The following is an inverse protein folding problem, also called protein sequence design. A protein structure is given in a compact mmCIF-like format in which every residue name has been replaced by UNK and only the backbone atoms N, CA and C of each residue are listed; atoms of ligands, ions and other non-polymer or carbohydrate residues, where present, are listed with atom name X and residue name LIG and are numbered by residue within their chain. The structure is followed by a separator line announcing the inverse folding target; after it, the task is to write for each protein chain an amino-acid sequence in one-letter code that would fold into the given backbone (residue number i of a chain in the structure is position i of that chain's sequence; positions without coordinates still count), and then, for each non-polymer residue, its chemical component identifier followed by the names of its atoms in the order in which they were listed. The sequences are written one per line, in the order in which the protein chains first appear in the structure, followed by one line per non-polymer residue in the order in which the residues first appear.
data_IF_690347786441
#
_entry.id   IF_690347786441
#
_cell.length_a   1.000
_cell.length_b   1.000
_cell.length_c   1.000
_cell.angle_alpha   90.00
_cell.angle_beta   90.00
_cell.angle_gamma   90.00
#
_symmetry.space_group_name_H-M   'P 1'
#
loop_
_entity.id
_entity.type
_entity.pdbx_description
1 polymer ?
#
# COMPACT_ATOMS: atom_id res chain seq x y z
N UNK A 1 -3.62 -9.76 -21.08
CA UNK A 1 -4.70 -8.91 -20.49
C UNK A 1 -4.28 -8.03 -20.10
N UNK A 2 -5.13 -6.47 -20.63
CA UNK A 2 -4.57 -5.25 -20.23
C UNK A 2 -5.65 -5.13 -19.34
N UNK A 3 -4.66 -4.34 -18.14
CA UNK A 3 -5.74 -3.76 -17.03
C UNK A 3 -6.00 -2.63 -17.35
N UNK A 4 -7.38 -1.94 -16.91
CA UNK A 4 -7.78 -1.18 -16.79
C UNK A 4 -8.26 -0.12 -15.90
N UNK A 5 -8.17 -0.57 -14.52
CA UNK A 5 -8.62 -0.26 -13.31
C UNK A 5 -7.40 -0.08 -12.55
N UNK A 6 -7.01 1.11 -11.62
CA UNK A 6 -5.75 1.31 -11.26
C UNK A 6 -6.38 1.80 -10.45
N UNK A 7 -5.53 1.66 -8.70
CA UNK A 7 -5.89 2.49 -7.38
C UNK A 7 -5.00 3.63 -7.32
N UNK A 8 -5.13 4.30 -7.03
CA UNK A 8 -4.56 5.78 -6.56
C UNK A 8 -4.36 5.96 -4.96
N UNK A 9 -3.33 6.10 -4.91
CA UNK A 9 -3.02 6.75 -3.11
C UNK A 9 -2.46 8.14 -3.18
N UNK A 10 -3.30 8.99 -2.90
CA UNK A 10 -2.45 10.16 -2.51
C UNK A 10 -1.65 10.70 -0.93
N UNK A 11 -0.82 11.34 -1.41
CA UNK A 11 0.46 11.73 -0.30
C UNK A 11 0.58 13.16 -0.75
N UNK A 12 1.11 13.95 0.83
CA UNK A 12 1.63 15.44 0.55
C UNK A 12 2.87 15.29 0.33
N UNK A 13 3.93 14.18 0.56
CA UNK A 13 4.79 13.70 0.66
C UNK A 13 5.10 12.64 -0.66
N UNK A 14 5.01 12.33 -1.53
CA UNK A 14 5.21 10.96 -2.53
C UNK A 14 6.07 10.05 -2.07
N UNK A 15 7.35 11.32 -2.11
CA UNK A 15 8.58 10.30 -2.09
C UNK A 15 8.83 9.58 -0.59
N UNK A 16 8.73 10.45 0.33
CA UNK A 16 8.51 10.01 1.82
C UNK A 16 7.83 8.21 1.77
N UNK A 17 6.55 8.80 1.00
CA UNK A 17 5.49 7.42 0.86
C UNK A 17 6.18 6.10 0.22
N UNK A 18 6.75 6.57 -0.70
CA UNK A 18 7.42 5.33 -2.10
C UNK A 18 8.60 4.73 -1.18
N UNK A 19 9.00 5.37 -0.25
CA UNK A 19 10.06 4.76 0.26
C UNK A 19 9.49 3.92 1.50
N UNK A 20 8.60 4.15 2.23
CA UNK A 20 7.94 3.76 3.39
C UNK A 20 6.94 2.51 2.94
N UNK A 21 6.28 2.56 1.43
CA UNK A 21 5.81 1.32 1.00
C UNK A 21 6.85 0.20 0.08
N UNK A 22 8.08 0.50 0.19
CA UNK A 22 8.65 -0.51 -0.22
C UNK A 22 9.34 -1.05 0.81
N UNK A 23 9.35 -0.27 1.92
CA UNK A 23 10.33 -0.81 3.11
C UNK A 23 9.47 -2.10 4.06
N UNK A 24 7.94 -1.21 3.99
CA UNK A 24 7.31 -2.03 5.11
C UNK A 24 6.22 -2.97 4.39
N UNK A 25 5.62 -2.96 3.03
CA UNK A 25 5.15 -3.60 2.30
C UNK A 25 5.73 -4.56 0.74
N UNK A 26 6.91 -4.21 0.84
CA UNK A 26 7.79 -4.88 -0.11
C UNK A 26 7.28 -4.33 -1.41
N UNK A 27 6.47 -3.47 -2.17
CA UNK A 27 6.35 -2.84 -3.31
C UNK A 27 7.34 -2.39 -3.84
N UNK A 28 7.19 -2.35 -4.84
CA UNK A 28 8.45 -1.88 -6.26
C UNK A 28 8.40 -0.54 -6.73
N UNK A 29 9.37 0.26 -6.83
CA UNK A 29 9.31 1.48 -7.84
C UNK A 29 9.11 1.11 -9.34
N UNK A 30 8.35 1.05 -10.30
CA UNK A 30 8.39 0.96 -11.44
C UNK A 30 8.78 2.46 -12.47
N UNK A 31 7.97 3.48 -11.85
CA UNK A 31 8.58 4.96 -12.53
C UNK A 31 8.29 5.59 -11.62
N UNK A 32 8.40 7.00 -11.91
CA UNK A 32 8.70 7.84 -10.71
C UNK A 32 8.99 9.29 -11.78
N UNK A 33 7.86 10.11 -11.41
CA UNK A 33 8.14 11.12 -12.32
C UNK A 33 8.26 12.42 -11.14
N UNK A 34 8.87 13.47 -11.84
CA UNK A 34 9.12 14.39 -10.67
C UNK A 34 8.81 15.92 -11.15
N UNK A 35 8.38 16.76 -10.77
CA UNK A 35 8.89 18.47 -11.16
C UNK A 35 9.95 19.16 -12.06
N UNK A 36 9.88 20.44 -11.81
CA UNK A 36 11.02 20.88 -12.33
C UNK A 36 11.65 21.04 -11.25
N UNK A 37 11.31 21.08 -9.45
CA UNK A 37 12.10 21.05 -8.64
C UNK A 37 13.08 19.85 -8.36
N UNK A 38 12.89 18.29 -8.76
CA UNK A 38 12.95 17.28 -8.59
C UNK A 38 12.21 16.91 -7.56
N UNK A 39 11.01 17.50 -6.74
CA UNK A 39 10.06 16.86 -6.39
C UNK A 39 9.31 15.59 -7.15
N UNK A 40 9.20 14.37 -6.44
CA UNK A 40 8.15 13.84 -6.98
C UNK A 40 6.72 13.94 -6.55
N UNK A 41 5.82 14.33 -8.04
CA UNK A 41 4.80 13.81 -8.06
C UNK A 41 3.60 13.25 -8.37
N UNK A 42 4.04 11.86 -9.19
CA UNK A 42 3.52 10.57 -9.44
C UNK A 42 4.57 9.47 -9.68
N UNK A 43 4.04 8.63 -9.05
CA UNK A 43 4.53 6.74 -9.17
C UNK A 43 3.78 6.08 -9.76
N UNK A 44 4.71 4.91 -9.70
CA UNK A 44 3.87 3.99 -10.14
C UNK A 44 4.67 2.76 -9.33
N UNK A 45 3.90 1.92 -8.68
CA UNK A 45 4.34 1.07 -7.76
C UNK A 45 4.19 -0.46 -8.26
N UNK A 46 5.16 -1.51 -8.42
CA UNK A 46 4.17 -2.75 -8.30
C UNK A 46 4.10 -3.45 -7.30
N UNK A 47 3.25 -4.08 -7.17
CA UNK A 47 2.77 -5.22 -6.23
C UNK A 47 2.53 -6.56 -6.60
N UNK A 48 3.95 -7.13 -6.82
CA UNK A 48 3.95 -8.42 -7.68
C UNK A 48 3.31 -8.45 -9.20
N UNK A 49 2.35 -8.87 -9.79
CA UNK A 49 2.11 -8.48 -11.55
C UNK A 49 0.90 -7.17 -11.62
N UNK A 50 0.48 -6.66 -10.73
CA UNK A 50 0.04 -5.50 -10.14
C UNK A 50 0.39 -4.74 -10.07
N UNK A 51 0.03 -3.43 -10.28
CA UNK A 51 0.23 -1.82 -9.54
C UNK A 51 -0.35 -0.89 -9.46
N UNK A 52 -0.20 -0.30 -8.73
CA UNK A 52 -0.61 0.85 -8.24
C UNK A 52 -0.21 2.62 -8.37
N UNK A 53 -1.15 3.32 -8.48
CA UNK A 53 -0.61 5.06 -8.75
C UNK A 53 -0.27 5.46 -7.36
N UNK A 54 0.87 6.43 -7.30
CA UNK A 54 0.93 7.53 -6.45
C UNK A 54 1.19 8.88 -6.84
N UNK A 55 0.16 9.51 -6.37
CA UNK A 55 0.03 10.69 -6.59
C UNK A 55 0.52 11.92 -5.36
N UNK A 56 0.46 13.30 -5.87
CA UNK A 56 0.82 14.40 -5.01
C UNK A 56 -0.85 14.65 -4.61
N UNK A 57 -1.01 14.59 -3.11
CA UNK A 57 -2.79 15.47 -2.93
C UNK A 57 -2.86 14.68 -1.48
N UNK A 58 -4.05 15.13 -1.23
CA UNK A 58 -4.46 15.34 0.28
C UNK A 58 -4.66 13.37 0.27
N UNK A 59 -4.06 12.68 1.45
CA UNK A 59 -4.36 11.17 1.86
C UNK A 59 -5.94 11.06 2.48
N UNK A 60 -6.54 9.86 2.66
CA UNK A 60 -7.34 9.28 3.14
C UNK A 60 -8.64 9.34 2.42
N UNK A 61 -8.32 8.67 1.39
CA UNK A 61 -9.10 7.93 0.41
C UNK A 61 -9.66 6.78 1.48
N UNK A 62 -10.57 5.46 0.13
CA UNK A 62 -11.04 4.42 0.96
C UNK A 62 -9.85 3.66 0.93
N UNK A 63 -9.68 2.22 1.60
CA UNK A 63 -8.88 1.29 1.97
C UNK A 63 -8.66 0.78 0.82
N UNK A 64 -7.29 0.28 0.78
CA UNK A 64 -6.72 -0.55 -0.18
C UNK A 64 -6.09 -1.92 0.52
N UNK A 65 -7.30 -3.09 -0.32
CA UNK A 65 -6.86 -4.25 0.27
C UNK A 65 -5.71 -5.00 -1.24
N UNK A 66 -4.98 -6.06 -0.56
CA UNK A 66 -4.07 -6.59 -1.37
C UNK A 66 -3.98 -8.03 -0.64
N UNK A 67 -4.20 -8.53 -1.60
CA UNK A 67 -3.87 -10.28 -1.57
C UNK A 67 -2.54 -11.10 -0.65
N UNK A 68 -2.39 -11.27 0.29
CA UNK A 68 -0.95 -12.34 0.61
C UNK A 68 -1.30 -13.53 1.05
N UNK A 69 -0.62 -14.20 0.75
CA UNK A 69 0.10 -15.56 1.34
C UNK A 69 0.12 -15.79 2.76
N UNK A 70 0.87 -14.81 3.81
CA UNK A 70 1.06 -15.05 5.06
C UNK A 70 0.85 -14.02 5.84
N UNK A 71 -0.23 -13.34 6.62
CA UNK A 71 -0.70 -12.27 6.74
C UNK A 71 0.14 -12.17 8.19
N UNK A 72 0.29 -13.09 8.70
CA UNK A 72 0.99 -12.88 10.02
C UNK A 72 2.68 -11.94 9.71
N UNK A 73 3.05 -12.94 8.97
CA UNK A 73 4.54 -12.74 8.73
C UNK A 73 4.29 -10.99 8.14
N UNK A 74 3.48 -10.90 7.68
CA UNK A 74 3.42 -9.36 6.45
C UNK A 74 2.91 -8.21 7.79
N UNK A 75 2.08 -8.70 9.00
CA UNK A 75 1.53 -8.13 9.65
C UNK A 75 2.95 -7.59 11.10
N UNK A 76 3.72 -8.73 10.90
CA UNK A 76 4.76 -8.19 11.93
C UNK A 76 5.93 -7.56 11.50
N UNK A 77 6.46 -7.90 9.82
CA UNK A 77 7.06 -6.73 9.29
C UNK A 77 6.77 -5.28 8.95
N UNK A 78 5.56 -5.28 8.64
CA UNK A 78 4.60 -3.95 8.30
C UNK A 78 5.10 -2.69 10.06
N UNK A 79 4.45 -3.45 11.03
CA UNK A 79 4.53 -2.98 12.21
C UNK A 79 5.80 -2.69 12.58
N UNK A 80 6.91 -3.87 12.32
CA UNK A 80 8.29 -3.27 12.30
C UNK A 80 8.77 -2.05 11.72
N UNK A 81 8.21 -2.04 10.35
CA UNK A 81 8.82 -0.69 9.45
C UNK A 81 7.99 0.58 9.99
N UNK A 82 7.11 0.80 10.81
CA UNK A 82 6.23 1.62 11.35
C UNK A 82 4.89 1.79 10.97
N UNK A 83 4.07 0.76 10.14
CA UNK A 83 2.64 0.73 10.19
C UNK A 83 2.46 1.14 11.52
N UNK A 84 1.25 1.71 11.60
CA UNK A 84 -0.14 1.64 12.48
C UNK A 84 -1.27 0.41 12.21
N UNK A 85 -0.88 -0.30 13.34
CA UNK A 85 -2.05 -1.33 13.17
C UNK A 85 -3.25 -0.63 13.56
N UNK A 86 -4.25 -0.92 12.71
CA UNK A 86 -5.96 -0.31 12.53
C UNK A 86 -6.69 -1.62 13.07
N UNK A 87 -6.85 -3.09 12.45
CA UNK A 87 -7.27 -3.90 13.18
C UNK A 87 -6.40 -5.15 12.80
N UNK A 88 -6.18 -5.17 13.91
CA UNK A 88 -4.99 -6.36 14.71
C UNK A 88 -5.67 -8.21 13.39
N UNK A 89 -4.86 -9.04 13.45
CA UNK A 89 -5.28 -10.35 12.71
C UNK A 89 -6.36 -10.87 13.35
N UNK A 90 -7.19 -11.01 12.88
CA UNK A 90 -8.31 -11.77 12.48
C UNK A 90 -8.86 -12.58 11.39
N UNK A 91 -9.49 -13.79 12.08
CA UNK A 91 -10.16 -14.67 10.64
C UNK A 91 -11.48 -14.55 10.46
N UNK A 92 -11.78 -13.86 9.57
CA UNK A 92 -13.00 -13.72 8.86
C UNK A 92 -13.66 -14.40 9.15
N UNK A 93 -15.29 -14.60 9.07
CA UNK A 93 -16.35 -15.47 8.68
C UNK A 93 -16.26 -16.38 7.27
N UNK A 94 -16.14 -15.45 6.61
CA UNK A 94 -15.73 -16.07 5.14
C UNK A 94 -14.30 -16.69 4.66
N UNK A 95 -14.05 -16.77 5.57
CA UNK A 95 -12.50 -17.88 5.22
C UNK A 95 -11.24 -17.31 4.87
N UNK A 96 -11.14 -15.72 5.51
CA UNK A 96 -9.54 -15.31 4.70
C UNK A 96 -9.24 -15.24 6.22
N UNK A 97 -8.18 -14.54 6.53
CA UNK A 97 -7.40 -14.15 7.74
C UNK A 97 -6.21 -12.93 7.00
N UNK A 98 -6.72 -11.78 7.63
CA UNK A 98 -6.79 -10.45 7.20
C UNK A 98 -6.30 -9.36 8.88
N UNK A 99 -5.53 -7.98 8.08
CA UNK A 99 -5.15 -7.17 9.11
C UNK A 99 -4.91 -6.49 8.84
N UNK A 100 -5.63 -4.74 8.94
CA UNK A 100 -5.57 -3.53 8.48
C UNK A 100 -4.61 -2.84 9.53
N UNK A 101 -3.74 -2.16 8.31
CA UNK A 101 -3.09 -0.84 8.79
C UNK A 101 -3.44 0.66 8.33
N UNK A 102 -2.39 1.49 9.20
CA UNK A 102 -2.44 2.89 8.20
C UNK A 102 -1.01 3.06 8.16
N UNK A 103 -0.29 3.61 7.03
CA UNK A 103 0.55 4.26 6.70
C UNK A 103 1.11 5.23 7.69
N UNK A 104 2.08 6.02 7.60
CA UNK A 104 2.32 7.50 8.08
C UNK A 104 1.73 8.70 7.02
N UNK A 105 1.52 7.97 6.09
CA UNK A 105 1.22 9.35 5.15
C UNK A 105 -0.02 9.51 4.98
N UNK A 106 -1.03 8.29 5.80
CA UNK A 106 -2.30 8.83 6.12
C UNK A 106 -3.12 8.00 5.31
N UNK A 107 -2.86 6.84 4.61
CA UNK A 107 -3.73 5.62 4.34
C UNK A 107 -3.84 4.76 4.36
N UNK A 108 -4.85 4.26 4.60
CA UNK A 108 -5.38 2.71 5.22
C UNK A 108 -5.00 1.28 3.94
N UNK A 109 -4.78 0.86 4.65
CA UNK A 109 -4.34 -0.91 4.12
C UNK A 109 -4.84 -2.17 4.97
N UNK A 110 -5.60 -2.73 4.15
CA UNK A 110 -5.64 -4.37 4.37
C UNK A 110 -5.39 -5.18 3.36
N UNK A 111 -4.24 -6.03 4.54
CA UNK A 111 -3.79 -7.32 3.64
C UNK A 111 -4.32 -8.96 4.37
N UNK A 112 -4.71 -9.76 3.11
CA UNK A 112 -5.60 -10.77 3.52
C UNK A 112 -5.42 -11.82 2.88
N UNK A 113 -5.94 -12.81 2.74
CA UNK A 113 -5.72 -14.23 2.43
C UNK A 113 -6.93 -14.40 1.24
N UNK A 114 -8.06 -13.62 1.13
CA UNK A 114 -8.82 -13.75 0.35
C UNK A 114 -8.72 -13.40 -0.81
N UNK A 115 -8.75 -13.83 -2.19
CA UNK A 115 -9.02 -13.51 -2.84
C UNK A 115 -10.21 -13.61 -4.24
N UNK A 116 -10.94 -12.40 -4.42
CA UNK A 116 -12.18 -12.38 -4.79
C UNK A 116 -12.07 -13.08 -6.88
#
# INVERSE_FOLDING_TARGET
MTRTVFALARYEDPAKAIDFLAAAFGFTAHQVSKDDSGAVVHAELLIGEDMIMIGKGQPGGPGIYVAVDDPDAHHDHAKAAGATITMELVDQSYGSREYGCADPGGNTWYFGTYRP
#
